data_IF_953256963219
#
_entry.id   IF_953256963219
#
_cell.length_a   1.000
_cell.length_b   1.000
_cell.length_c   1.000
_cell.angle_alpha   90.00
_cell.angle_beta   90.00
_cell.angle_gamma   90.00
#
_symmetry.space_group_name_H-M   'P 1'
#
loop_
_entity.id
_entity.type
_entity.pdbx_description
1 polymer ?
#
# COMPACT_ATOMS: atom_id res chain seq x y z
N UNK A 1 4.10 -0.13 -42.88
CA UNK A 1 4.43 -1.78 -42.09
C UNK A 1 3.87 -1.93 -40.22
N UNK A 2 2.97 -1.21 -40.22
CA UNK A 2 2.33 -1.37 -38.81
C UNK A 2 1.64 -1.91 -38.42
N UNK A 3 0.64 -2.64 -38.75
CA UNK A 3 -0.49 -3.63 -38.44
C UNK A 3 -0.71 -4.66 -38.11
N UNK A 4 0.87 -5.40 -37.97
CA UNK A 4 1.37 -7.00 -37.46
C UNK A 4 0.96 -6.86 -35.53
N UNK A 5 1.60 -6.13 -34.73
CA UNK A 5 1.84 -5.87 -33.90
C UNK A 5 0.32 -5.22 -33.00
N UNK A 6 -0.18 -4.78 -33.46
CA UNK A 6 -1.87 -4.16 -33.16
C UNK A 6 -2.41 -5.59 -33.29
N UNK A 7 -2.78 -5.89 -34.49
CA UNK A 7 -3.18 -6.84 -34.20
C UNK A 7 -3.28 -7.99 -33.54
N UNK A 8 -2.10 -8.69 -33.02
CA UNK A 8 -1.29 -9.41 -32.23
C UNK A 8 -2.02 -9.53 -30.96
N UNK A 9 -1.70 -7.85 -30.31
CA UNK A 9 -1.87 -7.43 -29.49
C UNK A 9 -3.41 -7.47 -28.89
N UNK A 10 -4.35 -6.85 -29.84
CA UNK A 10 -6.03 -7.27 -29.99
C UNK A 10 -6.27 -8.81 -29.94
N UNK A 11 -5.35 -9.87 -30.36
CA UNK A 11 -6.06 -11.11 -30.50
C UNK A 11 -5.51 -11.50 -29.18
N UNK A 12 -4.40 -11.47 -28.51
CA UNK A 12 -3.89 -11.51 -27.41
C UNK A 12 -5.27 -11.21 -26.50
N UNK A 13 -5.42 -9.92 -26.03
CA UNK A 13 -6.14 -9.40 -25.46
C UNK A 13 -7.28 -10.08 -25.11
N UNK A 14 -8.43 -10.57 -26.44
CA UNK A 14 -9.69 -11.22 -26.40
C UNK A 14 -8.89 -12.24 -26.13
N UNK A 15 -7.92 -12.87 -25.96
CA UNK A 15 -7.64 -13.91 -25.68
C UNK A 15 -7.67 -14.56 -23.95
N UNK A 16 -6.82 -13.69 -23.27
CA UNK A 16 -7.23 -13.15 -22.07
C UNK A 16 -8.62 -12.69 -21.73
N UNK A 17 -8.86 -12.06 -21.97
CA UNK A 17 -10.32 -11.73 -21.53
C UNK A 17 -10.96 -12.67 -22.01
N UNK A 18 -11.21 -13.88 -22.82
CA UNK A 18 -12.19 -15.35 -22.66
C UNK A 18 -11.44 -15.49 -21.34
N UNK A 19 -10.57 -15.65 -21.23
CA UNK A 19 -10.17 -16.87 -20.17
C UNK A 19 -10.25 -16.14 -18.95
N UNK A 20 -10.47 -15.09 -18.59
CA UNK A 20 -10.40 -14.53 -17.19
C UNK A 20 -11.86 -14.56 -17.14
N UNK A 21 -13.20 -14.27 -18.32
CA UNK A 21 -14.82 -14.71 -18.41
C UNK A 21 -15.10 -16.32 -18.04
N UNK A 22 -14.11 -17.06 -18.29
CA UNK A 22 -13.97 -18.29 -18.74
C UNK A 22 -13.77 -19.16 -16.79
N UNK A 23 -13.28 -17.77 -15.88
CA UNK A 23 -12.49 -18.19 -15.10
C UNK A 23 -11.56 -19.30 -14.62
N UNK A 24 -10.43 -19.57 -15.78
CA UNK A 24 -9.42 -20.04 -15.54
C UNK A 24 -8.44 -18.81 -15.54
N UNK A 25 -6.99 -19.71 -14.15
CA UNK A 25 -5.82 -19.23 -13.67
C UNK A 25 -5.49 -18.64 -14.80
N UNK A 26 -4.72 -17.38 -14.46
CA UNK A 26 -4.38 -15.80 -15.25
C UNK A 26 -2.77 -16.43 -15.19
N UNK A 27 -1.68 -16.42 -15.63
CA UNK A 27 -0.48 -15.87 -15.48
C UNK A 27 -0.15 -14.27 -15.92
N UNK A 28 1.30 -13.95 -15.96
CA UNK A 28 1.91 -12.79 -14.99
C UNK A 28 1.74 -11.93 -16.88
N UNK A 29 1.79 -12.48 -17.82
CA UNK A 29 1.70 -11.93 -19.10
C UNK A 29 0.13 -11.92 -19.59
N UNK A 30 -0.79 -12.90 -19.45
CA UNK A 30 -2.17 -12.63 -19.61
C UNK A 30 -2.87 -11.49 -18.88
N UNK A 31 -2.03 -11.67 -17.52
CA UNK A 31 -2.30 -10.23 -16.41
C UNK A 31 -2.21 -8.75 -17.14
N UNK A 32 -0.76 -8.96 -17.55
CA UNK A 32 0.05 -7.79 -18.43
C UNK A 32 -0.84 -7.29 -19.37
N UNK A 33 -1.32 -8.94 -20.46
CA UNK A 33 -2.06 -7.94 -21.52
C UNK A 33 -3.37 -7.25 -21.19
N UNK A 34 -4.09 -8.00 -20.28
CA UNK A 34 -5.34 -7.50 -19.86
C UNK A 34 -5.38 -5.88 -19.01
N UNK A 35 -4.03 -5.49 -18.39
CA UNK A 35 -3.42 -3.55 -18.16
C UNK A 35 -3.90 -3.17 -19.46
N UNK A 36 -3.85 -3.42 -20.78
CA UNK A 36 -4.06 -2.44 -21.59
C UNK A 36 -4.94 -2.40 -22.29
N UNK A 37 -6.57 -2.99 -21.51
CA UNK A 37 -7.95 -3.17 -21.88
C UNK A 37 -7.87 -1.68 -21.59
N UNK A 38 -8.79 -1.26 -22.87
CA UNK A 38 -9.28 0.17 -23.43
C UNK A 38 -10.88 0.18 -23.81
N UNK A 39 -11.50 1.28 -23.90
CA UNK A 39 -13.17 1.35 -24.25
C UNK A 39 -13.72 0.10 -24.16
N UNK A 40 -14.83 -0.57 -25.21
CA UNK A 40 -15.52 -1.56 -24.81
C UNK A 40 -14.84 -3.22 -24.42
N UNK A 41 -13.35 -3.36 -24.40
CA UNK A 41 -12.89 -4.64 -23.52
C UNK A 41 -12.72 -3.88 -22.37
N UNK A 42 -12.06 -2.80 -21.95
CA UNK A 42 -12.27 -2.65 -20.79
C UNK A 42 -13.37 -2.70 -20.05
N UNK A 43 -14.79 -2.63 -20.97
CA UNK A 43 -16.14 -2.83 -20.12
C UNK A 43 -16.24 -3.51 -19.96
N UNK A 44 -15.71 -4.66 -20.85
CA UNK A 44 -15.82 -6.42 -20.31
C UNK A 44 -15.21 -7.10 -19.46
N UNK A 45 -14.19 -6.03 -19.41
CA UNK A 45 -13.07 -6.50 -18.30
C UNK A 45 -13.46 -6.07 -16.65
N UNK A 46 -14.28 -4.90 -16.88
CA UNK A 46 -14.89 -4.74 -15.74
C UNK A 46 -16.26 -5.35 -15.12
N UNK A 47 -16.85 -5.76 -16.26
CA UNK A 47 -17.98 -6.82 -16.24
C UNK A 47 -17.35 -8.05 -15.28
N UNK A 48 -16.53 -8.58 -16.18
CA UNK A 48 -15.29 -9.95 -15.42
C UNK A 48 -15.10 -9.45 -13.96
N UNK A 49 -14.68 -8.92 -13.76
CA UNK A 49 -14.04 -8.58 -12.29
C UNK A 49 -15.44 -8.23 -11.66
N UNK A 50 -16.31 -7.19 -11.87
CA UNK A 50 -17.43 -7.41 -11.08
C UNK A 50 -18.03 -8.45 -10.73
N UNK A 51 -18.26 -9.37 -11.18
CA UNK A 51 -19.10 -10.62 -11.39
C UNK A 51 -17.98 -11.63 -10.47
N UNK A 52 -16.78 -11.86 -10.82
CA UNK A 52 -15.60 -12.01 -8.96
C UNK A 52 -16.05 -11.34 -7.74
N UNK A 53 -16.07 -10.25 -8.02
CA UNK A 53 -16.61 -9.18 -6.20
C UNK A 53 -17.94 -9.86 -5.93
N UNK A 54 -19.01 -9.77 -6.99
CA UNK A 54 -20.27 -10.06 -6.72
C UNK A 54 -20.44 -11.79 -6.11
N UNK A 55 -19.45 -12.78 -6.53
CA UNK A 55 -19.19 -13.68 -5.99
C UNK A 55 -18.78 -14.04 -4.68
N UNK A 56 -17.94 -12.84 -4.40
CA UNK A 56 -17.08 -12.97 -2.76
C UNK A 56 -17.94 -12.30 -1.95
N UNK A 57 -18.81 -11.41 -2.21
CA UNK A 57 -19.88 -10.41 -1.19
C UNK A 57 -20.74 -11.44 -1.30
N UNK A 58 -21.55 -12.66 -2.06
CA UNK A 58 -22.44 -13.52 -2.03
C UNK A 58 -22.21 -14.83 -1.18
N UNK A 59 -20.72 -15.40 -1.21
CA UNK A 59 -20.11 -15.83 -0.54
C UNK A 59 -19.90 -15.84 1.21
N UNK A 60 -19.55 -14.40 1.30
CA UNK A 60 -19.75 -13.58 2.67
C UNK A 60 -21.24 -13.21 3.00
N UNK A 61 -21.97 -13.72 2.55
CA UNK A 61 -23.55 -13.32 3.32
C UNK A 61 -23.92 -11.75 2.71
N UNK A 62 -23.28 -11.33 2.11
CA UNK A 62 -23.09 -9.34 1.91
C UNK A 62 -23.34 -9.04 0.34
N UNK A 63 -24.52 -9.79 -0.16
CA UNK A 63 -24.55 -9.16 -1.52
C UNK A 63 -24.73 -7.60 -1.75
N UNK A 64 -24.13 -6.79 -2.56
CA UNK A 64 -24.15 -5.24 -2.64
C UNK A 64 -24.01 -4.62 -1.99
N UNK A 65 -23.26 -5.28 -0.61
CA UNK A 65 -22.48 -4.70 0.48
C UNK A 65 -21.25 -3.86 0.07
N UNK A 66 -20.92 -2.42 0.17
CA UNK A 66 -19.57 -1.54 0.57
C UNK A 66 -19.20 -1.29 1.78
N UNK A 67 -18.60 -2.11 2.83
CA UNK A 67 -17.65 -1.17 3.85
C UNK A 67 -17.01 -0.61 3.99
N UNK A 68 -16.83 -0.01 4.93
CA UNK A 68 -15.92 1.08 5.06
C UNK A 68 -15.09 1.00 7.24
N UNK A 69 -14.10 1.39 7.19
CA UNK A 69 -14.09 1.23 8.87
C UNK A 69 -13.48 2.99 9.19
N UNK A 70 -14.25 4.51 9.50
CA UNK A 70 -13.81 5.58 9.88
C UNK A 70 -12.44 5.26 11.35
N UNK A 71 -11.67 5.76 10.98
CA UNK A 71 -10.09 6.07 10.94
C UNK A 71 -10.05 7.69 11.43
N UNK A 72 -9.20 7.73 12.51
CA UNK A 72 -8.97 9.45 12.92
C UNK A 72 -7.34 9.41 12.62
N UNK A 73 -6.83 10.24 11.66
CA UNK A 73 -5.45 10.01 11.41
C UNK A 73 -4.22 10.51 12.26
N UNK A 74 -3.49 9.71 12.44
CA UNK A 74 -2.22 10.31 13.48
C UNK A 74 -0.99 10.40 12.37
N UNK A 75 -0.54 12.04 12.00
CA UNK A 75 0.46 11.69 11.58
C UNK A 75 2.27 11.90 12.87
N UNK A 76 2.45 10.52 12.90
CA UNK A 76 3.20 10.61 14.26
C UNK A 76 4.71 11.51 14.44
N UNK A 77 5.16 11.29 12.90
CA UNK A 77 6.18 11.82 12.36
C UNK A 77 6.00 12.21 10.75
N UNK A 78 6.67 13.32 10.22
CA UNK A 78 6.98 13.57 8.97
C UNK A 78 7.78 13.47 8.27
N UNK A 79 9.50 13.14 9.45
CA UNK A 79 10.34 13.11 8.77
C UNK A 79 10.64 11.60 8.74
N UNK A 80 11.49 11.07 7.63
CA UNK A 80 11.89 9.84 7.47
C UNK A 80 12.98 10.14 6.35
N UNK A 81 13.50 8.42 6.31
CA UNK A 81 15.01 8.24 6.14
C UNK A 81 14.82 8.38 4.10
N UNK A 82 14.14 7.56 3.72
CA UNK A 82 13.29 7.51 2.64
C UNK A 82 13.16 8.92 2.11
N UNK A 83 13.37 8.74 0.62
CA UNK A 83 13.49 10.12 -0.41
C UNK A 83 12.62 9.69 -1.42
N UNK A 84 11.08 9.27 -1.30
CA UNK A 84 10.71 8.73 -2.77
C UNK A 84 10.01 9.93 -3.44
N UNK A 85 10.47 9.87 -4.65
CA UNK A 85 10.71 11.10 -5.21
C UNK A 85 9.07 11.83 -6.08
N UNK A 86 7.90 10.99 -5.27
CA UNK A 86 6.69 11.46 -5.29
C UNK A 86 6.05 11.71 -4.33
N UNK A 87 6.53 11.92 -3.05
CA UNK A 87 5.82 11.52 -1.84
C UNK A 87 5.95 13.32 -1.33
N UNK A 88 3.98 13.19 -0.97
CA UNK A 88 4.46 14.74 -0.27
C UNK A 88 4.27 14.34 0.86
N UNK A 89 4.55 13.53 1.83
CA UNK A 89 4.34 13.23 3.21
C UNK A 89 5.39 13.77 4.46
N UNK A 90 6.79 13.07 3.81
CA UNK A 90 8.09 13.23 4.36
C UNK A 90 8.42 14.86 3.99
N UNK A 91 9.10 15.66 5.29
CA UNK A 91 9.55 16.50 5.34
C UNK A 91 10.79 16.95 5.82
N UNK A 92 11.78 17.65 5.95
CA UNK A 92 12.48 17.96 6.41
C UNK A 92 12.85 18.57 8.09
N UNK A 93 13.84 18.46 8.76
CA UNK A 93 13.38 19.29 10.23
C UNK A 93 13.39 20.53 10.28
N UNK A 94 13.90 21.27 9.84
CA UNK A 94 13.54 22.53 9.94
C UNK A 94 12.22 22.92 9.26
N UNK A 95 11.25 22.67 8.79
CA UNK A 95 9.89 22.57 8.09
C UNK A 95 9.31 22.21 9.27
N UNK A 96 9.48 21.70 10.40
CA UNK A 96 8.75 21.17 11.17
C UNK A 96 8.44 22.08 12.68
N UNK A 97 7.59 21.85 13.60
CA UNK A 97 7.55 22.19 14.81
C UNK A 97 8.27 21.58 15.59
N UNK A 98 8.07 20.36 15.18
CA UNK A 98 9.14 19.15 16.18
C UNK A 98 9.53 17.76 15.56
N UNK A 99 10.25 16.99 15.92
CA UNK A 99 10.57 16.06 14.97
C UNK A 99 9.17 14.71 14.87
N UNK A 100 8.13 14.70 16.10
CA UNK A 100 7.41 13.58 16.51
C UNK A 100 6.05 14.62 16.97
N UNK A 101 4.97 14.57 17.20
CA UNK A 101 3.88 14.77 17.62
C UNK A 101 4.24 14.42 19.20
N UNK A 102 4.33 15.04 20.27
CA UNK A 102 4.10 14.60 21.94
C UNK A 102 3.12 13.71 22.05
N UNK A 103 2.74 13.29 23.02
CA UNK A 103 1.60 12.21 23.34
C UNK A 103 0.18 12.52 23.46
N UNK A 104 0.75 13.86 24.20
CA UNK A 104 -0.90 14.53 24.59
C UNK A 104 -1.15 14.78 23.23
N UNK A 105 -0.59 15.32 22.39
CA UNK A 105 -1.01 15.53 20.78
C UNK A 105 -1.46 14.41 20.00
N UNK A 106 -0.94 13.07 20.40
CA UNK A 106 -1.60 11.93 20.03
C UNK A 106 -3.08 11.46 20.35
N UNK A 107 -3.02 12.18 21.69
CA UNK A 107 -4.05 11.65 22.39
C UNK A 107 -5.59 12.83 22.27
N UNK A 108 -4.83 13.94 21.90
CA UNK A 108 -5.75 15.21 21.84
C UNK A 108 -6.52 14.62 20.24
N UNK A 109 -6.40 14.30 19.29
CA UNK A 109 -6.29 13.93 18.00
C UNK A 109 -7.20 12.51 18.01
N UNK A 110 -6.45 11.48 18.87
CA UNK A 110 -7.44 10.05 19.55
C UNK A 110 -8.56 10.57 20.06
N UNK A 111 -8.56 11.50 21.12
CA UNK A 111 -10.17 11.85 21.47
C UNK A 111 -10.91 12.22 20.27
N UNK A 112 -10.57 13.29 19.81
CA UNK A 112 -11.56 13.66 18.71
C UNK A 112 -11.72 12.64 17.64
N UNK A 113 -11.10 11.86 17.66
CA UNK A 113 -11.84 11.23 16.44
C UNK A 113 -12.77 9.59 16.82
N UNK A 114 -12.44 9.48 18.50
CA UNK A 114 -13.16 8.84 19.24
C UNK A 114 -14.75 9.08 19.34
N UNK A 115 -14.72 10.68 19.50
CA UNK A 115 -15.79 11.63 19.58
C UNK A 115 -16.84 11.51 18.24
N UNK A 116 -15.54 11.57 17.10
CA UNK A 116 -16.37 11.26 15.87
C UNK A 116 -16.86 10.02 15.12
N UNK A 117 -16.56 8.98 15.91
CA UNK A 117 -17.43 7.68 16.43
C UNK A 117 -15.75 6.76 15.19
N UNK A 118 -14.94 7.18 15.05
CA UNK A 118 -14.13 6.46 14.72
C UNK A 118 -14.04 5.41 15.52
N UNK A 119 -13.16 4.04 14.82
CA UNK A 119 -13.03 2.80 15.32
C UNK A 119 -11.81 2.85 15.25
N UNK A 120 -10.65 3.07 14.29
CA UNK A 120 -9.19 3.16 14.49
C UNK A 120 -8.54 4.44 14.59
N UNK A 121 -7.20 4.85 15.34
CA UNK A 121 -6.41 5.24 15.22
C UNK A 121 -5.37 4.68 14.39
N UNK A 122 -5.27 5.33 12.77
CA UNK A 122 -3.99 5.57 11.69
C UNK A 122 -2.69 5.96 12.26
N UNK A 123 -2.00 5.45 12.89
CA UNK A 123 -0.72 6.05 13.09
C UNK A 123 0.22 5.90 11.37
N UNK A 124 0.43 7.19 11.03
CA UNK A 124 1.56 7.29 9.67
C UNK A 124 2.20 8.38 10.09
N UNK A 125 3.63 7.97 9.81
CA UNK A 125 5.62 7.70 10.02
C UNK A 125 5.65 7.62 8.93
N UNK A 126 7.37 7.87 8.61
CA UNK A 126 8.55 7.76 7.63
C UNK A 126 9.05 7.05 8.49
N UNK A 127 9.43 6.35 7.32
CA UNK A 127 10.74 4.95 8.11
C UNK A 127 11.66 5.63 8.84
N UNK A 128 12.54 4.91 9.88
CA UNK A 128 13.60 5.39 10.71
C UNK A 128 14.04 6.73 10.60
N UNK A 129 13.26 7.81 10.97
CA UNK A 129 13.84 9.25 10.18
C UNK A 129 15.18 9.06 11.19
N UNK A 130 15.53 8.94 12.25
CA UNK A 130 16.47 8.97 13.13
C UNK A 130 17.86 8.18 12.90
N UNK A 131 17.78 7.67 11.67
CA UNK A 131 18.81 7.10 10.79
C UNK A 131 19.67 8.04 10.24
N UNK A 132 18.79 9.06 9.35
CA UNK A 132 19.18 10.03 8.81
C UNK A 132 19.12 11.50 9.34
N UNK A 133 18.28 11.67 10.14
CA UNK A 133 18.17 13.18 11.04
C UNK A 133 18.60 13.21 12.11
N UNK A 134 19.49 13.47 12.69
CA UNK A 134 19.96 14.08 13.84
C UNK A 134 19.09 14.41 14.96
N UNK A 135 18.36 15.56 14.56
CA UNK A 135 16.92 16.16 15.05
C UNK A 135 15.86 14.97 15.27
N UNK A 136 16.08 14.25 15.01
CA UNK A 136 15.02 12.97 15.50
C UNK A 136 15.43 11.76 16.44
N UNK A 137 16.81 11.44 15.92
CA UNK A 137 17.33 10.87 17.30
C UNK A 137 17.47 11.53 18.88
N UNK A 138 18.42 13.27 18.51
CA UNK A 138 17.93 13.65 19.91
C UNK A 138 16.60 14.12 20.72
N UNK A 139 15.53 13.81 19.43
CA UNK A 139 14.30 14.22 20.22
C UNK A 139 13.49 12.84 20.80
N UNK A 140 13.94 11.89 20.41
CA UNK A 140 13.51 10.27 20.83
C UNK A 140 14.49 9.67 22.22
N UNK A 141 15.87 10.44 21.86
CA UNK A 141 16.57 10.00 23.18
C UNK A 141 16.09 10.95 24.71
N UNK A 142 16.23 12.24 24.07
CA UNK A 142 15.34 13.11 24.90
C UNK A 142 14.15 12.40 25.77
N UNK A 143 13.33 12.15 25.16
CA UNK A 143 12.35 11.27 26.27
C UNK A 143 12.36 9.37 26.47
N UNK A 144 13.72 9.41 26.51
CA UNK A 144 13.86 8.18 26.74
C UNK A 144 13.52 6.74 25.93
N UNK A 145 13.25 7.43 24.12
CA UNK A 145 12.96 5.88 23.38
C UNK A 145 14.03 6.04 22.67
N UNK A 146 14.57 4.25 21.89
CA UNK A 146 15.56 3.99 21.44
C UNK A 146 15.24 4.53 19.74
N UNK A 147 14.19 4.07 19.50
CA UNK A 147 13.96 4.23 18.43
C UNK A 147 12.20 4.86 18.44
N UNK A 148 12.30 5.09 16.52
CA UNK A 148 10.40 5.50 16.20
C UNK A 148 10.24 4.63 16.25
N UNK A 149 9.96 3.48 16.55
CA UNK A 149 9.16 2.12 16.44
C UNK A 149 9.13 2.10 18.18
N UNK A 150 9.91 2.38 18.82
CA UNK A 150 9.52 2.58 20.48
C UNK A 150 8.51 3.28 20.61
N UNK A 151 8.61 4.62 20.42
CA UNK A 151 7.51 5.86 20.72
C UNK A 151 6.25 5.61 19.82
N UNK A 152 6.73 4.75 18.64
CA UNK A 152 5.01 4.70 18.14
C UNK A 152 4.47 3.50 19.19
N UNK A 153 4.83 2.76 19.32
CA UNK A 153 4.23 1.47 20.23
C UNK A 153 3.71 2.17 21.40
N UNK A 154 4.39 3.32 22.21
CA UNK A 154 4.29 3.66 23.64
C UNK A 154 2.85 4.57 23.23
N UNK A 155 2.70 4.97 22.36
CA UNK A 155 1.54 6.15 21.66
C UNK A 155 0.88 5.23 21.37
N UNK A 156 0.65 3.92 20.58
CA UNK A 156 0.07 3.36 20.09
C UNK A 156 -1.49 2.57 21.59
N UNK A 157 -0.23 2.37 22.87
CA UNK A 157 -0.80 1.70 23.68
C UNK A 157 -1.31 2.91 24.59
N UNK A 158 -0.91 3.61 24.55
CA UNK A 158 -1.86 5.10 24.73
C UNK A 158 -3.18 5.60 24.17
N UNK A 159 -3.00 5.67 22.98
CA UNK A 159 -4.42 5.64 22.29
C UNK A 159 -5.50 4.46 22.46
N UNK A 160 -4.88 3.39 22.67
CA UNK A 160 -5.42 2.41 22.85
C UNK A 160 -6.45 1.81 23.87
N UNK A 161 -5.74 2.07 25.39
CA UNK A 161 -6.07 2.14 26.32
C UNK A 161 -7.04 3.70 27.23
N UNK A 162 -6.33 4.70 26.72
CA UNK A 162 -7.17 6.11 26.93
C UNK A 162 -8.39 6.15 26.39
N UNK A 163 -8.49 6.15 24.88
CA UNK A 163 -9.63 6.18 23.91
C UNK A 163 -10.30 4.69 23.10
N UNK A 164 -9.97 3.41 23.36
CA UNK A 164 -10.77 2.74 23.01
C UNK A 164 -10.61 2.66 21.57
N UNK A 165 -10.07 3.30 20.58
CA UNK A 165 -10.02 3.04 19.31
C UNK A 165 -8.72 2.22 19.27
N UNK A 166 -8.72 1.43 17.93
CA UNK A 166 -8.04 0.16 17.58
C UNK A 166 -6.40 0.60 16.79
N UNK A 167 -5.30 1.11 17.44
CA UNK A 167 -4.14 1.39 16.57
C UNK A 167 -3.83 0.51 15.01
N UNK A 168 -3.84 1.07 14.40
CA UNK A 168 -3.43 0.51 13.03
C UNK A 168 -2.10 1.21 12.57
N UNK A 169 -1.07 0.93 12.59
CA UNK A 169 0.43 0.90 12.03
C UNK A 169 0.76 1.11 11.23
N UNK A 170 1.42 1.93 10.50
CA UNK A 170 2.26 2.20 9.38
C UNK A 170 3.54 2.79 8.86
N UNK A 171 4.39 1.70 9.75
CA UNK A 171 5.38 2.67 10.41
C UNK A 171 6.61 2.08 9.03
N UNK A 172 6.15 1.37 8.13
CA UNK A 172 7.27 0.93 6.77
C UNK A 172 7.37 -0.55 6.98
N UNK A 173 8.79 -0.18 6.62
CA UNK A 173 9.50 -1.71 6.78
C UNK A 173 9.54 -1.85 8.11
N UNK A 174 9.32 -3.17 8.40
CA UNK A 174 9.79 -4.14 9.93
C UNK A 174 10.48 -5.53 9.92
N UNK A 175 11.60 -5.50 10.50
CA UNK A 175 12.04 -6.71 11.24
C UNK A 175 11.06 -7.76 11.41
N UNK A 176 11.26 -9.48 11.69
CA UNK A 176 10.37 -10.02 12.42
C UNK A 176 10.28 -10.03 13.78
N UNK A 177 11.41 -9.06 14.64
CA UNK A 177 11.12 -8.85 15.83
C UNK A 177 10.26 -7.49 16.15
N UNK A 178 10.34 -6.58 14.94
CA UNK A 178 9.77 -5.31 15.38
C UNK A 178 7.83 -5.90 15.07
N UNK A 179 7.76 -7.03 14.17
CA UNK A 179 5.95 -7.35 13.94
C UNK A 179 5.99 -7.81 15.11
N UNK A 180 6.96 -8.59 15.52
CA UNK A 180 6.11 -9.45 16.92
C UNK A 180 6.02 -8.47 18.07
N UNK A 181 6.76 -7.53 18.29
CA UNK A 181 6.90 -6.64 19.51
C UNK A 181 5.25 -5.68 19.14
N UNK A 182 5.41 -5.28 18.17
CA UNK A 182 4.00 -4.24 18.06
C UNK A 182 2.88 -5.40 17.74
N UNK A 183 2.65 -6.17 17.26
CA UNK A 183 1.30 -6.92 16.97
C UNK A 183 0.17 -6.80 18.47
N UNK A 184 1.13 -6.94 19.45
CA UNK A 184 0.11 -6.99 20.75
C UNK A 184 -0.84 -5.32 20.56
N UNK A 185 -0.18 -4.33 19.74
CA UNK A 185 -1.23 -2.99 20.52
C UNK A 185 -1.82 -2.79 19.25
N UNK A 186 -1.45 -3.57 17.99
CA UNK A 186 -1.65 -3.08 16.62
C UNK A 186 -2.41 -4.14 15.91
N UNK A 187 -4.15 -4.54 15.92
CA UNK A 187 -4.90 -4.91 15.80
C UNK A 187 -4.63 -5.28 14.14
N UNK A 188 -3.96 -4.03 13.14
CA UNK A 188 -3.60 -4.51 11.85
C UNK A 188 -2.59 -3.34 11.72
N UNK A 189 -1.49 -3.79 10.88
CA UNK A 189 -0.28 -3.11 10.60
C UNK A 189 -0.59 -2.94 8.54
N UNK A 190 0.02 -2.08 8.08
CA UNK A 190 0.52 -1.89 7.06
C UNK A 190 1.88 -1.09 6.49
N UNK A 191 1.93 -2.14 5.13
CA UNK A 191 2.83 -0.73 4.01
C UNK A 191 2.56 -1.31 2.60
N UNK A 192 2.46 -0.01 1.69
CA UNK A 192 2.66 -0.62 0.64
C UNK A 192 3.56 -1.35 0.14
N UNK A 193 3.11 -2.34 -0.89
CA UNK A 193 4.38 -3.01 -1.75
C UNK A 193 4.93 -2.20 -2.85
N UNK A 194 4.13 -1.01 -3.15
CA UNK A 194 4.46 0.25 -4.54
C UNK A 194 4.43 -0.48 -5.75
N UNK A 195 5.92 -1.61 -6.23
CA UNK A 195 6.19 -1.83 -7.19
C UNK A 195 6.94 -3.35 -6.91
N UNK A 196 7.41 -4.34 -7.29
CA UNK A 196 8.16 -4.85 -7.36
C UNK A 196 9.46 -4.90 -8.52
N UNK A 197 9.69 -3.92 -9.19
CA UNK A 197 10.39 -3.32 -10.22
C UNK A 197 11.88 -2.72 -9.46
N UNK A 198 12.77 -3.80 -9.65
CA UNK A 198 13.63 -3.39 -8.69
C UNK A 198 14.67 -2.35 -9.83
N UNK A 199 14.61 -2.20 -10.66
CA UNK A 199 15.07 -0.73 -11.38
C UNK A 199 14.55 0.70 -11.52
N UNK A 200 13.18 0.42 -10.80
CA UNK A 200 12.85 1.68 -10.06
C UNK A 200 13.37 2.31 -8.85
N UNK A 201 14.09 1.49 -8.49
CA UNK A 201 14.56 1.48 -7.02
C UNK A 201 16.08 2.09 -7.18
N UNK A 202 17.09 1.13 -7.87
CA UNK A 202 18.30 0.92 -8.02
C UNK A 202 18.94 1.94 -8.88
N UNK A 203 18.27 2.47 -9.98
CA UNK A 203 18.52 3.35 -10.89
C UNK A 203 18.54 5.07 -10.59
N UNK A 204 19.47 5.65 -11.11
CA UNK A 204 19.29 6.90 -10.49
C UNK A 204 18.21 7.81 -11.69
N UNK A 205 17.36 8.29 -11.18
CA UNK A 205 16.17 9.10 -11.88
C UNK A 205 14.74 8.24 -11.71
N UNK A 206 15.01 6.66 -10.77
CA UNK A 206 13.50 5.85 -10.44
C UNK A 206 12.84 6.94 -8.81
N UNK A 207 11.91 6.79 -8.97
CA UNK A 207 10.92 7.37 -8.29
C UNK A 207 11.17 6.68 -6.69
N UNK A 208 11.70 5.41 -6.58
CA UNK A 208 12.60 4.84 -5.42
C UNK A 208 14.21 4.99 -5.33
N UNK A 209 15.23 5.59 -5.67
CA UNK A 209 16.13 5.73 -6.06
C UNK A 209 16.61 6.73 -4.53
N UNK A 210 17.66 6.42 -4.10
CA UNK A 210 18.17 6.76 -2.89
C UNK A 210 17.14 6.60 -1.26
N UNK A 211 16.12 5.65 -1.54
CA UNK A 211 15.44 5.21 -0.53
C UNK A 211 15.43 3.73 -0.22
N UNK A 212 16.24 3.48 0.91
CA UNK A 212 16.59 2.31 1.10
C UNK A 212 15.90 1.55 1.38
N UNK A 213 14.45 1.94 2.08
CA UNK A 213 13.25 0.87 2.28
C UNK A 213 11.98 0.31 0.98
N UNK A 214 12.79 1.29 0.17
CA UNK A 214 11.42 0.88 -1.02
C UNK A 214 12.30 0.17 -1.95
N UNK A 215 13.26 -0.65 -1.33
CA UNK A 215 13.63 -1.84 -1.67
C UNK A 215 12.81 -3.32 -2.21
N UNK A 216 12.75 -3.74 -3.41
CA UNK A 216 11.39 -4.81 -3.44
C UNK A 216 11.93 -5.93 -2.16
N UNK A 217 12.84 -6.48 -2.63
CA UNK A 217 13.28 -7.91 -2.09
C UNK A 217 12.78 -7.30 -0.43
N UNK A 218 13.35 -6.15 0.55
CA UNK A 218 13.40 -5.91 1.60
C UNK A 218 11.50 -5.07 2.13
N UNK A 219 10.88 -4.76 0.79
CA UNK A 219 9.48 -4.94 1.24
C UNK A 219 8.79 -6.13 1.12
N UNK A 220 8.86 -6.85 0.37
CA UNK A 220 8.34 -8.77 0.07
C UNK A 220 8.82 -9.20 1.12
N UNK A 221 9.80 -9.34 2.34
CA UNK A 221 10.65 -9.72 2.99
C UNK A 221 9.23 -9.34 4.68
N UNK A 222 9.73 -8.12 4.40
CA UNK A 222 8.57 -8.01 5.53
C UNK A 222 7.26 -8.00 5.17
N UNK A 223 6.50 -7.75 4.27
CA UNK A 223 5.28 -8.52 3.75
C UNK A 223 5.21 -10.43 4.19
N UNK A 224 5.88 -10.80 4.14
CA UNK A 224 5.81 -12.43 4.21
C UNK A 224 6.53 -12.60 5.74
N UNK A 225 7.10 -11.55 6.82
CA UNK A 225 7.02 -11.80 7.51
C UNK A 225 6.00 -11.42 8.76
N UNK A 226 5.78 -10.60 8.18
CA UNK A 226 3.94 -10.15 8.51
C UNK A 226 2.57 -11.15 8.89
N UNK A 227 3.10 -11.97 7.38
CA UNK A 227 2.38 -13.69 7.55
C UNK A 227 2.57 -14.20 8.34
N UNK A 228 3.83 -14.53 8.87
CA UNK A 228 4.65 -15.80 9.41
C UNK A 228 4.01 -15.21 10.84
N UNK A 229 4.42 -14.04 11.30
CA UNK A 229 4.05 -13.56 12.42
C UNK A 229 2.40 -13.46 12.56
N UNK A 230 1.61 -13.36 11.48
CA UNK A 230 0.25 -13.69 11.62
C UNK A 230 -0.32 -11.98 12.02
N UNK A 231 -0.05 -11.36 11.56
CA UNK A 231 -0.35 -9.67 11.62
C UNK A 231 -1.39 -9.72 10.72
N UNK A 232 -2.48 -8.98 10.64
CA UNK A 232 -3.60 -8.75 9.50
C UNK A 232 -3.07 -7.13 9.11
N UNK A 233 -2.53 -7.64 7.37
CA UNK A 233 -2.15 -6.58 7.04
C UNK A 233 -2.48 -6.07 5.67
N UNK A 234 -2.47 -4.67 5.47
CA UNK A 234 -2.73 -3.80 4.82
C UNK A 234 -1.54 -3.77 3.73
N UNK A 235 -1.58 -3.99 2.27
CA UNK A 235 -0.23 -3.90 1.52
C UNK A 235 -0.90 -2.95 -0.08
N UNK A 236 -0.45 -2.85 -1.24
CA UNK A 236 -0.63 -2.40 -2.21
C UNK A 236 0.45 -2.24 -3.68
N UNK A 237 -0.06 -1.35 -4.60
CA UNK A 237 0.66 -1.01 -5.78
C UNK A 237 0.54 0.42 -5.97
N UNK A 238 1.48 1.19 -6.33
CA UNK A 238 1.46 2.42 -6.75
C UNK A 238 1.61 2.56 -8.13
N UNK A 239 0.87 2.68 -8.83
CA UNK A 239 0.32 2.96 -10.34
C UNK A 239 1.23 4.23 -10.97
N UNK A 240 1.16 4.33 -12.16
CA UNK A 240 2.47 5.01 -13.15
C UNK A 240 2.95 6.03 -12.08
N UNK A 241 4.26 5.15 -11.94
CA UNK A 241 5.49 5.84 -11.25
C UNK A 241 6.69 5.17 -12.06
N UNK A 242 6.50 5.03 -13.45
CA UNK A 242 7.07 4.34 -14.53
C UNK A 242 7.30 2.98 -14.11
N UNK A 243 6.64 2.06 -13.85
CA UNK A 243 6.29 0.79 -13.86
C UNK A 243 5.73 0.22 -15.54
N UNK A 244 6.24 -0.61 -15.87
CA UNK A 244 5.51 -0.98 -17.04
C UNK A 244 4.55 -2.31 -16.52
N UNK A 245 3.64 -2.53 -17.48
CA UNK A 245 2.37 -3.39 -17.58
C UNK A 245 2.43 -4.86 -16.59
N UNK A 246 3.98 -5.77 -16.87
CA UNK A 246 4.14 -6.48 -16.74
C UNK A 246 4.92 -5.88 -15.12
N UNK A 247 5.41 -5.66 -14.90
CA UNK A 247 5.90 -5.34 -13.40
C UNK A 247 5.01 -4.93 -12.47
N UNK A 248 3.92 -3.95 -12.95
CA UNK A 248 2.92 -4.47 -12.12
C UNK A 248 2.00 -5.46 -12.14
N UNK A 249 1.92 -6.19 -13.13
CA UNK A 249 1.23 -7.63 -12.89
C UNK A 249 1.98 -9.09 -11.78
N UNK A 250 3.27 -8.43 -11.95
CA UNK A 250 4.40 -9.37 -11.11
C UNK A 250 3.87 -8.54 -9.65
N UNK A 251 3.90 -7.48 -9.63
CA UNK A 251 3.43 -7.40 -8.25
C UNK A 251 2.76 -7.53 -7.40
N UNK A 252 0.98 -7.50 -8.60
CA UNK A 252 -0.31 -8.35 -8.01
C UNK A 252 0.02 -9.84 -7.30
N UNK A 253 0.68 -10.52 -8.36
CA UNK A 253 1.20 -11.93 -8.27
C UNK A 253 2.22 -12.43 -6.88
N UNK A 254 3.05 -11.11 -6.72
CA UNK A 254 3.87 -11.30 -5.47
C UNK A 254 3.08 -11.68 -4.53
N UNK A 255 2.06 -10.14 -4.34
CA UNK A 255 0.54 -9.94 -3.23
C UNK A 255 -0.14 -11.27 -2.92
N UNK A 256 -0.10 -11.88 -4.09
CA UNK A 256 -1.28 -13.54 -4.37
C UNK A 256 -0.23 -13.96 -3.76
N UNK A 257 0.99 -14.28 -4.27
CA UNK A 257 1.55 -15.46 -3.10
C UNK A 257 1.95 -14.90 -1.95
N UNK A 258 1.79 -14.11 -1.61
CA UNK A 258 2.22 -14.10 0.25
C UNK A 258 0.44 -14.42 0.63
N UNK A 259 -0.60 -13.59 0.54
CA UNK A 259 -1.79 -14.08 0.91
C UNK A 259 -2.29 -14.98 0.81
N UNK A 260 -1.73 -15.83 -0.26
CA UNK A 260 -2.22 -17.71 -0.39
C UNK A 260 -1.39 -18.43 0.92
N UNK A 261 -0.36 -17.91 0.52
CA UNK A 261 0.72 -18.48 1.74
C UNK A 261 0.29 -18.45 3.44
N UNK A 262 0.09 -17.45 3.52
CA UNK A 262 -0.20 -16.74 5.07
C UNK A 262 -1.57 -16.20 5.58
N UNK A 263 -2.37 -15.96 4.51
CA UNK A 263 -4.29 -15.37 4.98
C UNK A 263 -3.98 -13.96 5.37
N UNK A 264 -3.00 -13.66 5.74
CA UNK A 264 -2.92 -12.44 6.42
C UNK A 264 -3.02 -11.22 5.80
N UNK A 265 -3.14 -11.35 4.81
CA UNK A 265 -3.26 -9.78 3.92
C UNK A 265 -5.22 -9.68 3.83
N UNK A 266 -5.51 -8.39 4.46
CA UNK A 266 -6.83 -8.58 4.15
C UNK A 266 -7.04 -7.17 3.40
N UNK A 267 -6.47 -6.55 2.76
CA UNK A 267 -7.04 -5.53 1.98
C UNK A 267 -5.25 -5.17 1.27
N UNK A 268 -5.75 -5.50 -0.18
CA UNK A 268 -4.88 -4.72 -1.09
C UNK A 268 -5.49 -3.10 -2.44
N UNK A 269 -4.63 -1.87 -1.40
CA UNK A 269 -4.54 -0.66 -2.14
C UNK A 269 -4.46 -0.94 -3.92
N UNK A 270 -5.25 -0.19 -4.55
CA UNK A 270 -4.86 0.25 -6.14
C UNK A 270 -4.25 1.62 -6.31
N UNK A 271 -3.32 1.97 -5.91
CA UNK A 271 -3.10 3.45 -5.65
C UNK A 271 -2.73 4.26 -6.96
N UNK A 272 -2.97 5.14 -7.65
CA UNK A 272 -2.61 5.82 -8.88
C UNK A 272 -1.58 7.48 -8.81
N UNK A 273 -0.25 7.33 -9.34
CA UNK A 273 -0.08 8.57 -9.16
C UNK A 273 -0.21 9.95 -9.32
N UNK A 274 -0.27 10.99 -8.17
CA UNK A 274 -0.82 12.00 -8.94
C UNK A 274 0.44 13.05 -8.73
N UNK A 275 0.66 13.58 -10.20
CA UNK A 275 2.05 14.83 -10.05
C UNK A 275 1.80 15.96 -9.00
N UNK A 276 2.56 16.56 -8.12
CA UNK A 276 2.36 17.47 -7.16
C UNK A 276 3.64 18.37 -7.29
N UNK A 277 3.16 19.55 -7.12
CA UNK A 277 4.37 20.49 -7.42
C UNK A 277 5.93 20.69 -6.64
N UNK A 278 5.56 20.21 -5.32
CA UNK A 278 6.41 20.20 -4.54
C UNK A 278 7.54 18.85 -4.73
N UNK A 279 7.44 17.61 -5.38
CA UNK A 279 8.25 16.67 -5.53
C UNK A 279 8.45 16.71 -6.57
N UNK A 280 10.00 15.68 -6.45
CA UNK A 280 10.79 15.47 -7.52
C UNK A 280 10.21 14.86 -8.69
N UNK A 281 9.28 14.47 -9.50
CA UNK A 281 7.89 13.75 -10.35
C UNK A 281 7.14 14.82 -10.44
N UNK A 282 7.06 16.28 -9.50
CA UNK A 282 6.24 17.17 -10.63
C UNK A 282 5.76 17.35 -11.98
N UNK A 283 6.80 17.16 -12.43
CA UNK A 283 6.76 16.67 -13.93
C UNK A 283 6.39 15.74 -14.97
N UNK A 284 6.49 14.33 -13.92
CA UNK A 284 5.94 13.57 -14.25
C UNK A 284 4.20 13.77 -14.86
N UNK A 285 3.90 12.90 -15.64
CA UNK A 285 2.20 12.57 -16.34
C UNK A 285 1.40 11.46 -15.23
N UNK A 286 0.10 12.04 -14.48
CA UNK A 286 -0.85 11.38 -13.67
C UNK A 286 -0.80 10.13 -14.40
N UNK A 287 -0.99 9.14 -13.12
CA UNK A 287 -1.81 7.71 -14.02
C UNK A 287 -3.39 8.04 -14.54
N UNK A 288 -3.40 7.44 -15.69
CA UNK A 288 -4.83 7.85 -16.15
C UNK A 288 -5.75 6.83 -15.44
N UNK A 289 -6.91 7.94 -15.18
CA UNK A 289 -8.45 6.85 -14.61
C UNK A 289 -8.39 5.31 -15.74
N UNK A 290 -8.77 5.58 -16.71
CA UNK A 290 -8.37 4.07 -17.52
C UNK A 290 -7.35 2.92 -16.69
N UNK A 291 -6.18 3.12 -16.79
CA UNK A 291 -4.94 2.87 -16.06
C UNK A 291 -5.52 2.15 -14.61
N UNK A 292 -5.97 2.96 -14.02
CA UNK A 292 -6.48 2.54 -12.72
C UNK A 292 -7.44 1.94 -12.46
N UNK A 293 -8.81 1.39 -13.51
CA UNK A 293 -9.51 0.95 -13.34
C UNK A 293 -9.45 -0.54 -13.95
N UNK A 294 -8.40 -0.42 -15.15
CA UNK A 294 -7.98 -1.90 -15.52
C UNK A 294 -7.10 -2.23 -14.53
N UNK A 295 -6.39 -1.98 -13.70
CA UNK A 295 -5.72 -2.17 -12.46
C UNK A 295 -6.74 -2.93 -11.52
N UNK A 296 -7.40 -2.56 -10.87
CA UNK A 296 -8.50 -2.56 -10.22
C UNK A 296 -8.98 -3.86 -10.62
N UNK A 297 -9.52 -4.11 -11.65
CA UNK A 297 -10.26 -5.13 -12.58
C UNK A 297 -9.15 -6.24 -12.96
N UNK A 298 -7.98 -6.36 -12.78
CA UNK A 298 -6.60 -7.08 -13.01
C UNK A 298 -6.45 -7.52 -11.62
N UNK A 299 -6.81 -6.81 -10.24
CA UNK A 299 -6.43 -7.35 -9.22
C UNK A 299 -7.07 -8.14 -8.59
N UNK A 300 -8.70 -7.38 -8.91
CA UNK A 300 -9.51 -8.80 -8.43
C UNK A 300 -9.77 -10.10 -9.28
N UNK A 301 -8.85 -10.08 -10.14
CA UNK A 301 -9.17 -11.15 -10.99
C UNK A 301 -8.40 -12.26 -10.73
N UNK A 302 -6.91 -11.52 -10.78
CA UNK A 302 -6.01 -12.25 -9.45
C UNK A 302 -5.94 -12.31 -8.44
N UNK A 303 -6.26 -11.48 -7.23
CA UNK A 303 -6.19 -12.02 -6.10
C UNK A 303 -7.46 -12.72 -5.69
N UNK A 304 -8.74 -12.48 -6.87
CA UNK A 304 -9.81 -13.56 -6.46
C UNK A 304 -11.08 -12.98 -5.75
N UNK A 305 -12.34 -13.68 -5.42
CA UNK A 305 -13.48 -12.75 -4.81
C UNK A 305 -13.30 -12.76 -3.43
N UNK A 306 -12.63 -13.24 -3.01
CA UNK A 306 -12.36 -13.04 -0.96
C UNK A 306 -11.67 -11.57 -0.83
N UNK A 307 -10.59 -11.26 -1.76
CA UNK A 307 -9.42 -9.92 -1.17
C UNK A 307 -10.59 -8.71 -1.22
N UNK A 308 -10.11 -7.77 -0.32
CA UNK A 308 -10.89 -6.36 0.15
C UNK A 308 -9.59 -5.48 -0.77
N UNK A 309 -10.28 -5.14 -2.33
CA UNK A 309 -9.79 -4.07 -2.95
C UNK A 309 -10.29 -2.77 -2.30
N UNK A 310 -9.23 -1.92 -2.24
CA UNK A 310 -9.67 -0.22 -1.97
C UNK A 310 -8.83 0.45 -3.48
#
# INVERSE_FOLDING_TARGET
>A
MGSSGSELSASALRRALRRARDGVTLDVDEAAVLLAARGAQLDELLTVAGRVRDAGLVDAGRPGVVTYSRKVFIPLTRLCRDRCHYCTFARVPHRLPAAFLERDEVLAIAREGAAAGCKEALFTLGDRPEERWPAAREWLDARGYDSTLDYVRASAIAVLEETGLLPHLNPGVLSWAELTRLKPVAPSMGMMLETTATRLWSEPGGPHYGSPDKEPAVRLRCLTDAGRVGVPFTTGILIGIGETRVERAESLFAIRSAARAHGHVQEVIVQNFRAKPDTAMAGTPDAKLDDLAATIAVARIVLGPKMRLQ
#
